data_IF_607664930066
#
_entry.id   IF_607664930066
#
_cell.length_a   1.000
_cell.length_b   1.000
_cell.length_c   1.000
_cell.angle_alpha   90.00
_cell.angle_beta   90.00
_cell.angle_gamma   90.00
#
_symmetry.space_group_name_H-M   'P 1'
#
loop_
_entity.id
_entity.type
_entity.pdbx_description
1 polymer ?
#
# COMPACT_ATOMS: atom_id res chain seq x y z
N UNK A 1 7.81 -5.54 30.20
CA UNK A 1 7.87 -5.40 29.89
C UNK A 1 7.67 -5.52 29.33
N UNK A 2 7.65 -5.49 29.46
CA UNK A 2 7.01 -5.36 28.64
C UNK A 2 6.99 -5.97 27.99
N UNK A 3 6.72 -5.59 27.80
CA UNK A 3 6.34 -5.73 27.08
C UNK A 3 6.68 -5.42 26.60
N UNK A 4 6.20 -5.51 26.36
CA UNK A 4 6.48 -5.20 25.85
C UNK A 4 6.09 -5.30 25.34
N UNK A 5 6.41 -5.42 25.34
CA UNK A 5 6.25 -5.83 24.69
C UNK A 5 6.08 -5.81 23.77
N UNK A 6 5.93 -6.18 23.96
CA UNK A 6 5.58 -6.40 23.38
C UNK A 6 5.47 -6.27 22.31
N UNK A 7 4.95 -6.15 22.54
CA UNK A 7 4.53 -6.14 22.15
C UNK A 7 4.98 -5.50 21.78
N UNK A 8 4.66 -4.96 21.07
CA UNK A 8 5.23 -4.35 20.43
C UNK A 8 5.81 -3.98 20.27
N UNK A 9 5.36 -4.23 20.61
CA UNK A 9 7.19 -4.54 20.13
C UNK A 9 6.83 -4.80 18.91
N UNK A 10 5.89 -4.82 18.12
CA UNK A 10 5.98 -4.93 16.46
C UNK A 10 5.83 -3.75 15.78
N UNK A 11 7.40 -3.67 15.11
CA UNK A 11 7.81 -2.69 14.30
C UNK A 11 6.74 -2.60 13.11
N UNK A 12 6.53 -1.49 12.04
CA UNK A 12 5.56 -1.08 11.41
C UNK A 12 6.62 -1.37 10.19
N UNK A 13 6.16 -1.84 9.48
CA UNK A 13 7.52 -1.93 8.05
C UNK A 13 6.64 -2.34 7.16
N UNK A 14 6.72 -1.31 6.73
CA UNK A 14 6.00 -0.63 5.32
C UNK A 14 6.37 -1.08 3.63
N UNK A 15 5.44 -1.49 3.05
CA UNK A 15 5.08 -1.62 1.56
C UNK A 15 4.90 -0.70 1.61
N UNK A 16 5.35 0.46 0.58
CA UNK A 16 5.14 1.49 -0.29
C UNK A 16 4.32 1.17 -1.82
N UNK A 17 3.24 1.12 -2.33
CA UNK A 17 2.37 1.07 -3.69
C UNK A 17 2.38 2.00 -4.18
N UNK A 18 2.82 2.28 -5.67
CA UNK A 18 2.87 3.67 -6.45
C UNK A 18 2.33 2.95 -7.95
N UNK A 19 1.63 4.18 -8.38
CA UNK A 19 1.12 3.17 -9.41
C UNK A 19 0.21 4.38 -10.48
N UNK A 20 0.59 4.19 -11.68
CA UNK A 20 0.39 5.56 -12.69
C UNK A 20 0.13 4.89 -14.02
N UNK A 21 -0.88 5.48 -14.53
CA UNK A 21 -1.76 4.48 -16.27
C UNK A 21 -1.91 5.86 -16.99
N UNK A 22 -2.33 5.50 -18.37
CA UNK A 22 -2.86 6.40 -18.94
C UNK A 22 -4.02 6.74 -18.41
N UNK A 23 -5.10 5.89 -17.90
CA UNK A 23 -6.15 6.31 -18.07
C UNK A 23 -6.28 6.52 -16.23
N UNK A 24 -5.44 6.85 -15.27
CA UNK A 24 -5.27 7.84 -14.51
C UNK A 24 -4.93 9.61 -15.10
N UNK A 25 -4.36 9.75 -15.95
CA UNK A 25 -4.12 10.75 -16.65
C UNK A 25 -5.43 11.24 -17.14
N UNK A 26 -5.93 10.35 -18.48
CA UNK A 26 -7.06 10.98 -18.58
C UNK A 26 -8.19 11.25 -17.79
N UNK A 27 -8.18 11.21 -17.00
CA UNK A 27 -9.21 11.21 -15.36
C UNK A 27 -8.42 12.73 -14.58
N UNK A 28 -7.21 13.07 -15.00
CA UNK A 28 -6.89 14.18 -14.39
C UNK A 28 -6.33 13.62 -12.52
N UNK A 29 -6.13 12.59 -12.66
CA UNK A 29 -4.95 11.85 -11.84
C UNK A 29 -4.20 12.15 -12.00
N UNK A 30 -3.07 13.45 -12.01
CA UNK A 30 -2.15 13.24 -12.79
C UNK A 30 -0.69 13.43 -11.64
N UNK A 31 -0.87 12.50 -10.44
CA UNK A 31 0.19 12.63 -9.61
C UNK A 31 1.17 11.76 -10.03
N UNK A 32 2.43 12.10 -10.25
CA UNK A 32 3.56 11.28 -10.84
C UNK A 32 4.15 10.28 -10.01
N UNK A 33 4.28 9.16 -10.51
CA UNK A 33 5.56 8.33 -9.39
C UNK A 33 6.61 9.02 -8.69
N UNK A 34 7.08 9.81 -8.61
CA UNK A 34 7.83 10.84 -7.71
C UNK A 34 7.32 11.44 -6.96
N UNK A 35 5.95 11.45 -7.17
CA UNK A 35 5.02 12.86 -6.62
C UNK A 35 4.36 11.82 -5.28
N UNK A 36 4.39 10.77 -5.68
CA UNK A 36 3.04 9.72 -4.67
C UNK A 36 4.87 9.10 -3.59
N UNK A 37 6.11 8.72 -4.31
CA UNK A 37 7.22 8.42 -3.61
C UNK A 37 7.33 9.69 -2.48
N UNK A 38 7.40 10.65 -2.88
CA UNK A 38 7.92 11.90 -1.91
C UNK A 38 6.30 12.14 -0.89
N UNK A 39 5.56 12.37 -1.66
CA UNK A 39 4.47 12.31 -0.11
C UNK A 39 4.07 11.11 0.93
N UNK A 40 4.72 10.07 0.14
CA UNK A 40 4.29 8.75 1.10
C UNK A 40 5.97 8.29 1.95
N UNK A 41 6.88 9.12 1.29
CA UNK A 41 8.13 8.66 2.16
C UNK A 41 7.83 9.73 3.21
N UNK A 42 7.54 10.95 3.29
CA UNK A 42 7.24 12.13 4.01
C UNK A 42 6.24 11.40 5.26
N UNK A 43 5.28 10.95 4.82
CA UNK A 43 4.21 10.43 5.86
C UNK A 43 5.18 9.08 6.64
N UNK A 44 5.68 8.55 6.11
CA UNK A 44 6.55 7.41 6.57
C UNK A 44 7.33 8.27 7.80
N UNK A 45 8.13 8.81 7.35
CA UNK A 45 9.20 9.69 8.07
C UNK A 45 8.76 9.98 9.29
N UNK A 46 7.66 10.62 9.18
CA UNK A 46 6.55 11.45 10.29
C UNK A 46 6.05 10.78 11.39
N UNK A 47 5.86 9.54 11.09
CA UNK A 47 5.76 8.32 11.51
C UNK A 47 6.66 7.41 12.05
N UNK A 48 7.99 7.38 12.01
CA UNK A 48 9.23 6.78 12.50
C UNK A 48 8.98 5.75 12.26
N UNK A 49 8.44 5.11 11.34
CA UNK A 49 8.13 3.59 10.54
C UNK A 49 9.29 3.50 9.57
N UNK A 50 9.37 2.39 9.12
CA UNK A 50 10.72 1.46 8.56
C UNK A 50 10.31 0.91 7.10
N UNK A 51 10.67 1.64 6.30
CA UNK A 51 10.11 1.32 4.78
C UNK A 51 10.87 0.36 3.93
N UNK A 52 10.53 -0.43 3.66
CA UNK A 52 11.15 -2.31 3.38
C UNK A 52 11.23 -1.81 2.32
N UNK A 53 10.60 -1.44 0.88
CA UNK A 53 10.44 -1.40 -0.14
C UNK A 53 9.32 -0.63 -0.99
N UNK A 54 9.64 -0.16 -2.33
CA UNK A 54 8.92 0.52 -3.16
C UNK A 54 8.40 -0.25 -4.27
N UNK A 55 7.40 -0.55 -4.13
CA UNK A 55 6.40 -1.38 -5.34
C UNK A 55 5.94 -0.70 -6.01
N UNK A 56 6.22 -0.68 -7.23
CA UNK A 56 5.78 0.03 -8.88
C UNK A 56 5.49 -0.59 -9.77
N UNK A 57 4.34 -0.15 -10.41
CA UNK A 57 3.66 -0.92 -11.48
C UNK A 57 3.52 0.83 -12.61
N UNK A 58 4.19 0.92 -13.28
CA UNK A 58 3.95 2.18 -14.09
C UNK A 58 3.37 2.01 -15.42
N UNK A 59 2.17 2.47 -16.36
CA UNK A 59 1.79 2.28 -17.17
C UNK A 59 0.72 1.10 -17.29
N UNK A 60 0.67 0.85 -15.87
CA UNK A 60 -0.54 -0.37 -16.19
C UNK A 60 -1.54 0.00 -15.15
N UNK A 61 -3.24 -0.18 -15.68
CA UNK A 61 -4.20 0.15 -15.06
C UNK A 61 -4.53 -0.93 -14.25
N UNK A 62 -5.27 0.14 -12.87
CA UNK A 62 -6.01 -0.25 -12.16
C UNK A 62 -6.76 -0.98 -11.81
N UNK A 63 -7.35 -1.35 -13.23
CA UNK A 63 -8.42 -2.40 -13.32
C UNK A 63 -8.78 -3.57 -13.06
N UNK A 64 -7.04 -4.08 -12.68
CA UNK A 64 -7.00 -5.79 -12.92
C UNK A 64 -5.59 -5.85 -11.82
N UNK A 65 -5.47 -6.88 -10.80
CA UNK A 65 -4.86 -7.13 -10.05
C UNK A 65 -3.22 -7.81 -10.74
N UNK A 66 -3.26 -8.16 -12.01
CA UNK A 66 -2.46 -8.65 -12.86
C UNK A 66 -0.77 -7.05 -13.20
N UNK A 67 -0.89 -7.12 -12.00
CA UNK A 67 0.48 -6.20 -12.33
C UNK A 67 1.65 -6.71 -11.26
N UNK A 68 2.58 -6.55 -11.85
CA UNK A 68 3.89 -7.30 -11.11
C UNK A 68 3.90 -6.52 -9.55
N UNK A 69 3.92 -5.62 -9.57
CA UNK A 69 4.58 -4.56 -8.88
C UNK A 69 3.53 -5.40 -7.85
N UNK A 70 2.34 -5.37 -7.57
CA UNK A 70 1.42 -5.19 -6.45
C UNK A 70 1.37 -6.89 -6.26
N UNK A 71 1.60 -7.25 -7.37
CA UNK A 71 1.89 -9.32 -6.88
C UNK A 71 3.00 -9.25 -5.84
N UNK A 72 3.89 -8.52 -6.28
CA UNK A 72 5.01 -8.62 -4.92
C UNK A 72 4.79 -8.28 -4.06
N UNK A 73 4.23 -7.09 -4.13
CA UNK A 73 3.51 -6.65 -2.62
C UNK A 73 2.89 -7.47 -1.87
N UNK A 74 1.74 -8.09 -2.46
CA UNK A 74 0.88 -8.98 -2.00
C UNK A 74 1.40 -10.33 -1.13
N UNK A 75 2.65 -10.81 -2.27
CA UNK A 75 3.07 -11.55 -1.30
C UNK A 75 4.17 -11.44 -0.41
N UNK A 76 4.93 -10.33 -0.34
CA UNK A 76 5.68 -9.96 0.96
C UNK A 76 5.06 -10.17 1.77
N UNK A 77 3.78 -9.50 1.45
CA UNK A 77 2.85 -9.14 3.01
C UNK A 77 2.17 -10.56 3.24
N UNK A 78 1.76 -11.29 2.38
CA UNK A 78 1.42 -12.58 3.15
C UNK A 78 2.38 -13.37 4.12
N UNK A 79 3.94 -13.26 3.43
CA UNK A 79 5.08 -14.06 3.80
C UNK A 79 5.45 -13.00 4.54
N UNK A 80 4.74 -12.07 5.75
CA UNK A 80 4.85 -11.36 6.94
C UNK A 80 6.28 -10.36 6.95
N UNK A 81 7.08 -10.34 5.45
CA UNK A 81 7.89 -9.21 5.10
C UNK A 81 7.54 -7.97 5.39
N UNK A 82 6.49 -7.59 4.94
CA UNK A 82 6.19 -6.08 5.33
C UNK A 82 4.73 -6.69 6.15
N UNK A 83 4.03 -5.72 6.91
CA UNK A 83 2.90 -5.83 7.75
C UNK A 83 2.24 -4.71 7.67
N UNK A 84 2.66 -3.65 6.72
CA UNK A 84 1.43 -2.37 6.10
C UNK A 84 2.02 -2.33 4.92
N UNK A 85 0.76 -1.91 4.19
CA UNK A 85 0.53 -1.48 2.67
C UNK A 85 0.19 -0.11 2.93
N UNK A 86 0.96 0.59 2.41
CA UNK A 86 0.89 2.49 2.03
C UNK A 86 0.79 2.96 0.65
N UNK A 87 -0.51 3.41 0.22
CA UNK A 87 -0.91 3.77 -0.81
C UNK A 87 -1.51 5.19 -0.68
N UNK A 88 -0.87 6.34 -1.68
CA UNK A 88 -1.73 7.65 -2.05
C UNK A 88 -3.36 7.71 -1.37
N UNK A 89 -3.88 7.09 -2.88
CA UNK A 89 -5.24 6.54 -2.85
C UNK A 89 -5.46 5.17 -2.94
N UNK A 90 -6.96 4.69 -2.45
CA UNK A 90 -7.32 3.65 -2.94
C UNK A 90 -7.41 3.02 -4.40
N UNK A 91 -7.40 4.32 -5.35
CA UNK A 91 -7.65 3.90 -6.84
C UNK A 91 -5.99 2.82 -7.67
N UNK A 92 -5.04 3.92 -6.47
CA UNK A 92 -3.54 3.10 -6.80
C UNK A 92 -3.61 1.42 -6.28
N UNK A 93 -4.06 1.27 -5.32
CA UNK A 93 -4.20 -0.47 -5.04
C UNK A 93 -4.93 -0.80 -6.22
N UNK A 94 -6.51 -0.56 -5.85
CA UNK A 94 -7.25 -1.29 -7.28
C UNK A 94 -8.59 0.05 -7.62
N UNK A 95 -8.68 -0.57 -8.64
CA UNK A 95 -10.40 -0.20 -9.00
C UNK A 95 -11.42 -1.03 -8.63
N UNK A 96 -11.01 -2.21 -8.89
CA UNK A 96 -12.35 -3.43 -8.83
C UNK A 96 -12.63 -3.28 -7.53
N UNK A 97 -13.86 -2.79 -7.00
CA UNK A 97 -14.52 -2.83 -5.96
C UNK A 97 -14.72 -4.00 -5.02
N UNK A 98 -14.79 -4.99 -5.85
CA UNK A 98 -15.36 -6.44 -5.57
C UNK A 98 -13.67 -6.98 -5.06
N UNK A 99 -13.07 -7.09 -5.86
CA UNK A 99 -11.89 -7.57 -5.42
C UNK A 99 -10.99 -6.86 -4.35
N UNK A 100 -11.21 -5.19 -4.62
CA UNK A 100 -10.46 -4.53 -3.23
C UNK A 100 -10.97 -4.73 -1.93
N UNK A 101 -12.65 -5.03 -1.66
CA UNK A 101 -13.27 -5.17 -0.96
C UNK A 101 -13.23 -6.68 -0.22
N UNK A 102 -12.33 -7.54 -1.06
CA UNK A 102 -11.89 -8.71 -0.54
C UNK A 102 -10.80 -8.66 0.35
N UNK A 103 -9.53 -8.07 -0.55
CA UNK A 103 -8.67 -7.88 0.35
C UNK A 103 -8.80 -7.56 1.41
N UNK A 104 -9.88 -6.13 1.59
CA UNK A 104 -9.83 -5.35 2.45
C UNK A 104 -10.84 -6.03 4.12
N UNK A 105 -11.61 -7.02 3.51
CA UNK A 105 -12.46 -7.40 4.62
C UNK A 105 -11.97 -8.96 4.63
N UNK A 106 -10.93 -9.86 4.10
CA UNK A 106 -10.77 -10.92 4.27
C UNK A 106 -9.28 -11.37 4.21
N UNK A 107 -8.66 -10.69 3.19
CA UNK A 107 -7.43 -11.00 3.11
C UNK A 107 -6.47 -10.73 3.81
N UNK A 108 -6.19 -9.01 4.28
CA UNK A 108 -6.13 -8.35 4.87
C UNK A 108 -5.91 -9.18 6.85
N UNK A 109 -6.83 -8.72 6.75
CA UNK A 109 -7.32 -8.97 8.47
C UNK A 109 -6.31 -10.73 8.55
N UNK A 110 -6.74 -11.44 7.65
CA UNK A 110 -6.29 -13.01 8.07
C UNK A 110 -5.04 -13.30 8.26
N UNK A 111 -4.21 -11.92 7.10
CA UNK A 111 -2.89 -11.74 7.50
C UNK A 111 -2.26 -10.34 8.40
N UNK A 112 -2.80 -10.29 9.02
CA UNK A 112 -2.62 -9.08 9.98
C UNK A 112 -1.87 -8.00 9.15
N UNK A 113 -2.05 -7.80 7.86
CA UNK A 113 -1.71 -6.44 7.32
C UNK A 113 -2.39 -5.25 7.48
N UNK A 114 -1.98 -4.43 7.93
CA UNK A 114 -2.37 -2.98 7.81
C UNK A 114 -2.59 -2.50 6.46
N UNK A 115 -3.83 -1.33 5.83
CA UNK A 115 -3.88 -1.21 4.59
C UNK A 115 -4.32 0.22 4.59
N UNK A 116 -3.40 1.45 4.56
CA UNK A 116 -3.60 2.88 4.84
C UNK A 116 -3.60 3.28 3.43
N UNK A 117 -4.60 4.08 2.86
CA UNK A 117 -4.57 4.80 1.97
C UNK A 117 -4.68 6.36 2.24
N UNK A 118 -3.99 6.97 1.98
CA UNK A 118 -3.75 8.19 2.80
C UNK A 118 -4.58 9.17 2.02
N UNK A 119 -4.92 9.50 1.09
CA UNK A 119 -6.24 10.58 0.77
C UNK A 119 -7.26 10.29 0.89
N UNK A 120 -7.41 8.84 0.95
CA UNK A 120 -9.35 8.71 1.23
C UNK A 120 -9.32 8.34 2.86
N UNK A 121 -8.40 9.00 3.53
CA UNK A 121 -8.40 8.58 5.26
C UNK A 121 -8.76 7.23 5.75
N UNK A 122 -8.42 5.99 5.48
CA UNK A 122 -8.11 4.85 5.11
C UNK A 122 -7.07 3.96 5.83
N UNK A 123 -7.70 3.32 7.21
CA UNK A 123 -6.36 3.30 8.09
C UNK A 123 -6.98 2.00 8.87
N UNK A 124 -7.07 0.91 8.14
CA UNK A 124 -7.10 -0.09 8.83
C UNK A 124 -6.71 -1.16 9.74
#
# INVERSE_FOLDING_TARGET
MKMQATQNSKETIVGMYVRLSRDDERQGESLSIENQKSILSEYISTQGWTLHDVYVDDGISGTTFERPGVKRLLEDAKQGIINTILVKDMSRFGRNYIMVGQYLDYVFPLYNIRFIALSDNIDT
#
